data_IF_819717366840
#
_entry.id   IF_819717366840
#
_cell.length_a   1.000
_cell.length_b   1.000
_cell.length_c   1.000
_cell.angle_alpha   90.00
_cell.angle_beta   90.00
_cell.angle_gamma   90.00
#
_symmetry.space_group_name_H-M   'P 1'
#
loop_
_entity.id
_entity.type
_entity.pdbx_description
1 polymer ?
#
# COMPACT_ATOMS: atom_id res chain seq x y z
N UNK A 1 11.14 -8.55 -9.02
CA UNK A 1 11.11 -6.94 -8.74
C UNK A 1 11.96 -6.48 -7.48
N UNK A 2 12.00 -5.23 -7.90
CA UNK A 2 12.51 -4.34 -6.73
C UNK A 2 11.22 -3.92 -5.86
N UNK A 3 11.83 -4.52 -4.47
CA UNK A 3 11.03 -3.64 -3.27
C UNK A 3 11.09 -2.13 -3.30
N UNK A 4 10.66 -1.26 -3.30
CA UNK A 4 10.60 0.25 -2.46
C UNK A 4 11.14 0.18 -1.23
N UNK A 5 12.16 0.27 -1.35
CA UNK A 5 13.30 -0.15 -0.05
C UNK A 5 12.80 0.10 1.24
N UNK A 6 11.98 0.65 1.55
CA UNK A 6 11.63 0.88 2.70
C UNK A 6 11.50 -0.60 3.95
N UNK A 7 11.66 -1.53 2.96
CA UNK A 7 11.51 -2.62 4.23
C UNK A 7 12.69 -4.05 3.93
N UNK A 8 13.71 -3.15 3.61
CA UNK A 8 14.86 -4.01 3.49
C UNK A 8 16.04 -2.94 4.14
N UNK A 9 15.95 -3.60 5.53
CA UNK A 9 17.99 -2.66 5.83
C UNK A 9 19.19 -2.24 5.32
N UNK A 10 19.45 -0.99 5.61
CA UNK A 10 20.40 -0.43 5.41
C UNK A 10 21.42 -1.64 5.91
N UNK A 11 22.20 -3.24 5.45
CA UNK A 11 22.87 -3.49 5.26
C UNK A 11 23.69 -3.07 4.68
N UNK A 12 25.41 -3.09 5.48
CA UNK A 12 26.92 -2.89 4.37
C UNK A 12 26.84 -3.87 3.39
N UNK A 13 27.12 -3.33 2.29
CA UNK A 13 27.58 -4.83 1.20
C UNK A 13 28.12 -5.96 1.62
N UNK A 14 27.88 -7.25 1.98
CA UNK A 14 28.08 -7.99 2.62
C UNK A 14 28.19 -9.16 0.65
N UNK A 15 29.14 -9.77 0.88
CA UNK A 15 29.67 -10.69 -0.34
C UNK A 15 28.41 -12.09 -0.84
N UNK A 16 27.81 -12.03 -1.94
CA UNK A 16 27.60 -13.35 -2.55
C UNK A 16 27.06 -14.58 -1.61
N UNK A 17 26.40 -14.82 -2.31
CA UNK A 17 25.99 -16.80 -2.02
C UNK A 17 24.45 -17.00 -2.94
N UNK A 18 24.84 -17.66 -4.47
CA UNK A 18 23.86 -17.96 -5.03
C UNK A 18 23.12 -18.97 -4.42
N UNK A 19 21.56 -18.89 -4.69
CA UNK A 19 20.51 -19.99 -3.87
C UNK A 19 19.83 -19.94 -4.95
N UNK A 20 19.55 -21.01 -6.39
CA UNK A 20 18.39 -21.41 -6.40
C UNK A 20 17.49 -22.54 -5.77
N UNK A 21 16.40 -21.90 -5.25
CA UNK A 21 15.30 -22.43 -5.06
C UNK A 21 14.03 -21.53 -4.34
N UNK A 22 12.96 -21.37 -5.43
CA UNK A 22 11.91 -20.56 -4.48
C UNK A 22 10.64 -20.43 -5.92
N UNK A 23 10.47 -22.13 -5.93
CA UNK A 23 9.07 -22.56 -6.74
C UNK A 23 8.47 -23.57 -5.89
N UNK A 24 7.92 -23.32 -5.20
CA UNK A 24 6.76 -24.00 -4.50
C UNK A 24 5.64 -22.67 -3.87
N UNK A 25 4.85 -22.09 -4.12
CA UNK A 25 3.50 -21.69 -3.64
C UNK A 25 2.37 -20.91 -4.70
N UNK A 26 1.79 -21.85 -5.28
CA UNK A 26 0.58 -22.15 -5.75
C UNK A 26 -0.40 -23.73 -5.99
N UNK A 27 -1.07 -23.56 -5.67
CA UNK A 27 -2.47 -24.50 -5.40
C UNK A 27 -2.46 -25.12 -3.97
N UNK A 28 -3.34 -24.46 -3.15
CA UNK A 28 -3.75 -25.20 -2.02
C UNK A 28 -5.34 -25.63 -2.80
N UNK A 29 -5.69 -27.19 -2.73
CA UNK A 29 -7.16 -27.40 -2.97
C UNK A 29 -8.31 -26.74 -1.81
N UNK A 30 -9.47 -26.81 -2.21
CA UNK A 30 -10.79 -26.24 -1.90
C UNK A 30 -11.22 -27.55 -0.44
N UNK A 31 -10.26 -28.33 0.16
CA UNK A 31 -10.66 -28.82 1.39
C UNK A 31 -10.31 -28.43 2.59
N UNK A 32 -10.03 -27.19 2.69
CA UNK A 32 -9.25 -26.89 4.32
C UNK A 32 -10.21 -26.15 5.28
N UNK A 33 -11.39 -25.52 4.73
CA UNK A 33 -12.58 -24.77 5.19
C UNK A 33 -13.64 -25.36 6.20
N UNK A 34 -13.35 -26.91 6.17
CA UNK A 34 -14.12 -27.60 6.93
C UNK A 34 -13.85 -28.24 8.35
N UNK A 35 -12.18 -28.24 8.34
CA UNK A 35 -11.63 -28.53 9.52
C UNK A 35 -11.45 -27.75 11.09
N UNK A 36 -11.73 -26.36 10.85
CA UNK A 36 -11.92 -25.59 11.84
C UNK A 36 -13.27 -25.15 12.59
N UNK A 37 -14.22 -25.80 12.10
CA UNK A 37 -15.68 -25.63 12.57
C UNK A 37 -15.86 -27.11 13.49
N UNK A 38 -15.20 -27.91 13.41
CA UNK A 38 -15.64 -28.97 14.24
C UNK A 38 -14.38 -29.40 15.54
N UNK A 39 -14.03 -28.12 16.17
CA UNK A 39 -13.38 -28.32 17.04
C UNK A 39 -13.52 -27.76 18.40
N UNK A 40 -15.03 -26.84 18.10
CA UNK A 40 -15.28 -26.26 19.81
C UNK A 40 -15.85 -26.72 20.70
N UNK A 41 -16.15 -27.97 20.71
CA UNK A 41 -16.52 -28.58 21.99
C UNK A 41 -15.79 -29.16 22.77
N UNK A 42 -14.81 -28.86 23.49
CA UNK A 42 -14.13 -29.42 24.63
C UNK A 42 -12.92 -27.80 25.29
N UNK A 43 -13.34 -26.67 25.99
CA UNK A 43 -12.69 -25.86 26.61
C UNK A 43 -12.98 -25.90 28.22
N UNK A 44 -11.85 -26.16 28.44
CA UNK A 44 -12.00 -26.02 30.54
C UNK A 44 -11.73 -25.24 30.66
N UNK A 45 -11.59 -24.75 32.05
CA UNK A 45 -11.54 -23.39 32.32
C UNK A 45 -10.11 -22.57 31.81
N UNK A 46 -10.01 -21.34 31.25
CA UNK A 46 -8.79 -20.83 31.07
C UNK A 46 -7.86 -20.11 32.37
N UNK A 47 -6.46 -20.82 32.16
CA UNK A 47 -5.38 -20.42 33.09
C UNK A 47 -5.06 -18.62 33.02
N UNK A 48 -4.69 -18.50 33.75
CA UNK A 48 -4.47 -17.01 33.85
C UNK A 48 -3.03 -16.94 32.85
N UNK A 49 -2.84 -15.61 31.73
CA UNK A 49 -2.01 -15.97 30.75
C UNK A 49 -0.89 -15.24 31.67
N UNK A 50 0.21 -16.51 31.56
CA UNK A 50 1.59 -15.77 31.77
C UNK A 50 2.15 -14.16 31.08
N UNK A 51 3.13 -13.72 32.00
CA UNK A 51 3.07 -12.22 31.60
C UNK A 51 4.04 -12.29 30.36
N UNK A 52 3.67 -11.88 28.92
CA UNK A 52 4.35 -11.78 28.06
C UNK A 52 5.95 -11.25 28.33
N UNK A 53 7.12 -12.22 27.46
CA UNK A 53 8.24 -11.35 27.40
C UNK A 53 8.46 -9.76 26.92
N UNK A 54 8.86 -9.22 27.44
CA UNK A 54 9.25 -7.93 26.91
C UNK A 54 9.86 -7.94 25.84
N UNK A 55 9.33 -7.06 24.90
CA UNK A 55 9.61 -6.97 23.26
C UNK A 55 10.35 -6.43 22.84
N UNK A 56 11.57 -6.79 23.12
CA UNK A 56 13.08 -5.91 22.69
C UNK A 56 13.21 -6.15 21.14
N UNK A 57 12.78 -7.16 20.26
CA UNK A 57 13.07 -7.46 19.07
C UNK A 57 12.59 -6.56 18.14
N UNK A 58 11.98 -5.61 18.64
CA UNK A 58 10.92 -3.99 17.89
C UNK A 58 12.33 -3.12 16.98
N UNK A 59 13.66 -3.26 17.41
CA UNK A 59 15.03 -2.58 16.78
C UNK A 59 15.63 -3.14 15.67
N UNK A 60 15.35 -3.75 14.61
CA UNK A 60 15.84 -3.99 13.51
C UNK A 60 15.27 -3.20 12.17
N UNK A 61 14.03 -2.63 12.15
CA UNK A 61 13.94 -1.72 11.07
C UNK A 61 13.45 -0.57 11.13
N UNK A 62 13.76 0.06 9.47
CA UNK A 62 13.97 1.60 9.76
C UNK A 62 12.71 2.37 10.82
N UNK A 63 12.97 3.28 11.22
CA UNK A 63 11.53 4.00 10.71
C UNK A 63 11.11 4.96 10.01
N UNK A 64 10.01 5.21 9.88
CA UNK A 64 9.35 5.90 8.95
C UNK A 64 9.77 7.64 9.11
N UNK A 65 9.38 8.05 10.32
CA UNK A 65 9.75 9.21 10.50
C UNK A 65 11.37 9.84 9.84
N UNK A 66 12.15 9.23 9.68
CA UNK A 66 13.32 9.19 9.04
C UNK A 66 12.94 9.74 7.58
N UNK A 67 12.12 9.20 6.89
CA UNK A 67 11.72 9.74 5.52
C UNK A 67 10.64 11.01 5.44
N UNK A 68 9.97 11.39 6.79
CA UNK A 68 9.22 12.70 6.40
C UNK A 68 9.87 13.70 6.02
N UNK A 69 9.14 14.20 4.75
CA UNK A 69 9.62 15.93 4.31
C UNK A 69 8.77 16.55 3.44
N UNK A 70 8.47 17.59 4.79
CA UNK A 70 6.92 18.61 4.91
C UNK A 70 7.56 19.16 3.85
N UNK A 71 8.68 19.82 3.38
CA UNK A 71 8.57 20.86 2.05
C UNK A 71 9.04 20.29 0.81
N UNK A 72 9.85 18.89 0.85
CA UNK A 72 9.50 18.39 -0.51
C UNK A 72 7.72 18.01 -1.07
N UNK A 73 6.95 17.69 0.01
CA UNK A 73 5.53 17.33 -0.30
C UNK A 73 5.05 18.52 -0.90
N UNK A 74 4.98 19.63 0.17
CA UNK A 74 4.26 20.73 -0.59
C UNK A 74 4.75 21.72 -1.41
N UNK A 75 6.10 21.58 -2.22
CA UNK A 75 7.12 21.92 -3.26
C UNK A 75 6.98 21.48 -4.55
N UNK A 76 6.24 20.01 -4.73
CA UNK A 76 6.87 19.42 -5.87
C UNK A 76 5.33 18.66 -6.07
N UNK A 77 4.10 19.83 -5.29
CA UNK A 77 2.63 19.29 -6.20
C UNK A 77 2.14 18.23 -7.30
N UNK A 78 2.62 18.71 -8.36
CA UNK A 78 2.41 18.30 -9.55
C UNK A 78 3.52 16.78 -9.61
N UNK A 79 4.59 16.47 -9.36
CA UNK A 79 5.25 15.10 -8.86
C UNK A 79 4.80 14.30 -7.78
N UNK A 80 3.44 14.76 -6.44
CA UNK A 80 2.69 14.29 -5.75
C UNK A 80 1.47 13.39 -6.20
N UNK A 81 0.98 14.75 -7.27
CA UNK A 81 -0.47 14.58 -8.28
C UNK A 81 0.31 13.22 -9.12
N UNK A 82 1.18 12.92 -9.41
CA UNK A 82 1.62 11.94 -10.56
C UNK A 82 1.92 10.49 -9.83
N UNK A 83 2.37 10.83 -8.25
CA UNK A 83 2.62 9.65 -7.79
C UNK A 83 1.16 9.33 -7.51
N UNK A 84 0.71 9.75 -6.92
CA UNK A 84 -1.41 9.47 -6.66
C UNK A 84 -1.39 8.36 -7.61
N UNK A 85 -1.31 8.93 -8.97
CA UNK A 85 -2.64 7.99 -9.76
C UNK A 85 -1.36 7.52 -10.42
N UNK A 86 -0.07 7.54 -10.23
CA UNK A 86 0.53 6.07 -10.55
C UNK A 86 1.15 4.71 -9.23
N UNK A 87 0.50 5.45 -8.31
CA UNK A 87 0.35 4.03 -7.22
C UNK A 87 -1.00 3.50 -7.30
N UNK A 88 -2.29 4.49 -7.50
CA UNK A 88 -3.33 4.15 -7.04
C UNK A 88 -4.26 3.23 -8.12
N UNK A 89 -4.04 4.24 -9.60
CA UNK A 89 -4.86 4.28 -10.98
C UNK A 89 -3.72 2.97 -11.81
N UNK A 90 -2.10 3.64 -11.94
CA UNK A 90 -1.66 3.25 -12.62
C UNK A 90 -1.13 1.75 -12.79
N UNK A 91 -0.83 1.34 -11.40
CA UNK A 91 -0.46 -0.37 -11.16
C UNK A 91 -1.15 -1.55 -11.32
N UNK A 92 -1.11 -2.45 -11.23
CA UNK A 92 -1.26 -3.93 -11.00
C UNK A 92 -1.43 -4.70 -9.55
N UNK A 93 -2.51 -5.48 -9.45
CA UNK A 93 -2.14 -6.37 -8.16
C UNK A 93 -1.00 -7.39 -8.43
N UNK A 94 -0.03 -7.25 -7.60
CA UNK A 94 0.86 -8.14 -7.62
C UNK A 94 0.28 -9.72 -6.99
N UNK A 95 0.12 -9.34 -5.92
CA UNK A 95 -0.94 -10.39 -4.85
C UNK A 95 -1.74 -9.54 -3.70
N UNK A 96 -2.72 -10.95 -3.08
CA UNK A 96 -3.08 -10.26 -1.65
C UNK A 96 -3.27 -10.76 -0.59
N UNK A 97 -3.38 -9.90 0.27
CA UNK A 97 -3.06 -10.49 1.90
C UNK A 97 -4.29 -11.01 2.55
N UNK A 98 -4.64 -11.40 3.57
CA UNK A 98 -6.02 -11.81 4.53
C UNK A 98 -6.06 -10.76 5.34
N UNK A 99 -5.64 -9.91 5.89
CA UNK A 99 -5.14 -8.82 6.53
C UNK A 99 -4.59 -7.50 6.09
N UNK A 100 -5.02 -6.14 6.96
CA UNK A 100 -4.70 -4.59 6.79
C UNK A 100 -3.20 -5.01 7.29
N UNK A 101 -2.34 -4.48 6.71
CA UNK A 101 -1.13 -3.76 7.73
C UNK A 101 -1.97 -2.47 8.56
N UNK A 102 -0.80 -2.34 9.42
CA UNK A 102 -1.27 -0.96 10.47
C UNK A 102 -0.30 0.05 9.60
N UNK A 103 -0.94 1.39 10.27
CA UNK A 103 0.17 2.86 10.35
C UNK A 103 1.14 2.35 11.25
N UNK A 104 2.47 2.39 10.92
CA UNK A 104 3.81 2.84 11.86
C UNK A 104 3.77 4.30 12.47
N UNK A 105 2.94 5.08 12.11
CA UNK A 105 2.81 6.60 12.83
C UNK A 105 1.70 6.18 14.21
N UNK A 106 1.95 6.18 14.99
CA UNK A 106 1.30 5.82 16.50
C UNK A 106 0.10 7.10 16.74
N UNK A 107 0.15 7.79 16.13
CA UNK A 107 -0.69 8.84 16.00
C UNK A 107 -1.57 9.16 14.81
N UNK A 108 -1.37 7.97 13.77
CA UNK A 108 -2.34 8.42 12.67
C UNK A 108 -3.99 7.95 12.64
N UNK A 109 -4.94 9.29 13.08
CA UNK A 109 -5.73 9.11 12.96
C UNK A 109 -6.38 8.20 11.99
N UNK A 110 -6.27 8.60 11.23
CA UNK A 110 -7.11 8.03 9.68
C UNK A 110 -6.71 6.43 9.70
N UNK A 111 -5.66 6.28 9.75
CA UNK A 111 -5.95 4.45 9.87
C UNK A 111 -5.89 3.75 11.37
N UNK A 112 -6.44 4.68 12.71
CA UNK A 112 -6.77 3.75 13.19
C UNK A 112 -8.80 3.90 13.14
N UNK A 113 -9.45 5.18 12.70
CA UNK A 113 -10.77 5.20 11.92
C UNK A 113 -10.93 4.32 11.30
N UNK A 114 -10.53 3.85 10.25
CA UNK A 114 -10.75 3.11 8.94
C UNK A 114 -9.18 2.32 8.79
N UNK A 115 -9.15 1.05 9.05
CA UNK A 115 -8.14 0.36 8.76
C UNK A 115 -7.90 -0.07 7.43
N UNK A 116 -9.19 -0.11 6.59
CA UNK A 116 -9.05 -0.76 5.02
C UNK A 116 -8.07 0.07 4.73
N UNK A 117 -7.61 1.89 4.78
CA UNK A 117 -6.95 2.47 4.09
C UNK A 117 -5.79 2.20 3.72
N UNK A 118 -5.30 1.29 4.48
CA UNK A 118 -3.62 0.78 5.02
C UNK A 118 -3.45 -0.58 3.77
N UNK A 119 -4.95 -1.17 2.90
CA UNK A 119 -4.92 -2.09 2.17
C UNK A 119 -4.37 -3.61 2.21
N UNK A 120 -4.91 -3.97 1.85
CA UNK A 120 -4.67 -5.57 1.37
C UNK A 120 -3.85 -6.25 0.63
N UNK A 121 -3.81 -5.45 -0.62
CA UNK A 121 -2.81 -5.80 -1.68
C UNK A 121 -1.34 -5.11 -1.93
N UNK A 122 -0.69 -6.00 -2.30
CA UNK A 122 0.84 -5.84 -2.86
C UNK A 122 0.29 -5.12 -4.30
N UNK A 123 1.07 -4.10 -4.46
CA UNK A 123 0.99 -3.68 -6.00
C UNK A 123 2.41 -3.72 -6.51
N UNK A 124 1.94 -3.37 -8.07
CA UNK A 124 3.19 -3.44 -8.88
C UNK A 124 3.17 -2.62 -10.39
N UNK A 125 3.81 -2.66 -10.82
CA UNK A 125 4.15 -1.92 -12.57
C UNK A 125 5.24 -2.78 -13.11
N UNK A 126 5.51 -4.17 -12.48
CA UNK A 126 6.32 -5.20 -13.21
C UNK A 126 7.55 -4.85 -12.98
N UNK A 127 8.27 -3.85 -12.53
CA UNK A 127 9.93 -3.66 -11.75
C UNK A 127 10.01 -3.15 -10.17
N UNK A 128 8.79 -2.15 -9.74
CA UNK A 128 8.45 -2.31 -8.27
C UNK A 128 7.13 -2.77 -7.96
N UNK A 129 7.46 -3.05 -6.38
CA UNK A 129 6.74 -3.74 -5.80
C UNK A 129 6.42 -3.04 -4.20
N UNK A 130 5.22 -2.67 -4.22
CA UNK A 130 4.62 -1.97 -3.15
C UNK A 130 3.36 -2.08 -2.45
N UNK A 131 3.14 -1.81 -0.84
CA UNK A 131 1.87 -1.99 -0.58
C UNK A 131 0.75 -1.05 -1.06
N UNK A 132 -0.59 -1.27 -0.95
CA UNK A 132 -1.60 -0.25 -1.52
C UNK A 132 -1.57 0.92 -0.71
N UNK A 133 -1.38 0.24 0.89
CA UNK A 133 -1.30 1.22 1.68
C UNK A 133 -0.15 2.54 1.67
N UNK A 134 0.94 2.35 0.55
CA UNK A 134 2.01 3.15 0.39
C UNK A 134 1.70 4.29 0.25
N UNK A 135 0.92 5.13 -0.75
CA UNK A 135 -0.09 5.96 -0.47
C UNK A 135 -0.30 6.59 0.40
N UNK A 136 -0.84 5.85 1.59
CA UNK A 136 -1.30 6.89 2.82
C UNK A 136 0.12 7.52 3.33
N UNK A 137 1.09 6.71 3.30
CA UNK A 137 2.26 7.38 3.80
C UNK A 137 3.05 8.94 3.00
N UNK A 138 3.14 8.49 2.00
CA UNK A 138 2.76 9.93 1.37
C UNK A 138 1.98 11.29 1.69
N UNK A 139 0.85 10.26 1.66
CA UNK A 139 -0.47 12.08 1.52
C UNK A 139 -0.25 12.58 3.09
N UNK A 140 -0.44 11.31 4.50
CA UNK A 140 -0.94 11.86 5.22
C UNK A 140 0.50 12.38 6.41
N UNK A 141 1.38 11.33 5.80
CA UNK A 141 2.66 11.30 6.64
C UNK A 141 4.09 12.24 5.90
N UNK A 142 4.12 12.52 4.53
CA UNK A 142 4.92 13.35 4.01
C UNK A 142 6.09 12.80 3.84
N UNK A 143 5.92 11.14 3.80
CA UNK A 143 7.39 10.22 3.85
C UNK A 143 7.40 10.39 2.50
N UNK A 144 8.94 10.97 2.16
CA UNK A 144 9.31 11.26 0.52
C UNK A 144 9.77 9.62 -0.16
N UNK A 145 9.25 9.14 -1.21
CA UNK A 145 9.85 7.84 -2.34
C UNK A 145 11.33 8.24 -1.98
N UNK A 146 11.99 6.96 -2.42
CA UNK A 146 13.38 7.08 -2.62
C UNK A 146 13.25 7.57 -3.76
N UNK A 147 14.71 8.64 -4.15
CA UNK A 147 15.10 9.35 -5.08
C UNK A 147 15.04 7.85 -6.76
N UNK A 148 15.61 7.06 -6.53
CA UNK A 148 14.96 6.39 -7.84
C UNK A 148 13.96 5.80 -7.98
N UNK A 149 13.43 5.56 -7.24
CA UNK A 149 11.78 5.16 -7.29
C UNK A 149 10.94 6.46 -8.34
N UNK A 150 11.64 7.75 -7.61
CA UNK A 150 10.63 8.95 -8.04
C UNK A 150 11.29 9.11 -10.20
N UNK A 151 12.35 8.97 -10.15
CA UNK A 151 13.41 9.29 -11.36
C UNK A 151 12.42 7.99 -12.01
N UNK A 152 12.28 6.57 -11.72
CA UNK A 152 11.24 5.21 -12.21
C UNK A 152 10.12 5.61 -12.63
N UNK A 153 9.41 6.38 -11.99
CA UNK A 153 7.60 6.92 -11.86
C UNK A 153 8.01 8.07 -13.39
N UNK A 154 8.71 8.73 -12.85
CA UNK A 154 8.52 10.16 -13.53
C UNK A 154 9.10 9.69 -15.24
N UNK A 155 9.71 8.63 -15.45
CA UNK A 155 10.35 8.16 -16.90
C UNK A 155 9.35 7.07 -17.48
N UNK A 156 8.64 6.35 -16.66
CA UNK A 156 7.44 5.96 -16.95
C UNK A 156 6.00 6.02 -17.24
N UNK A 157 5.91 7.31 -16.37
CA UNK A 157 4.56 7.50 -15.94
C UNK A 157 3.53 7.68 -17.39
N UNK A 158 4.08 8.52 -18.50
CA UNK A 158 3.42 8.73 -19.88
C UNK A 158 3.09 6.86 -20.51
N UNK A 159 4.23 5.99 -20.27
CA UNK A 159 3.60 4.32 -20.97
C UNK A 159 2.98 3.93 -20.14
N UNK A 160 3.00 4.05 -18.24
CA UNK A 160 2.11 3.58 -17.56
C UNK A 160 0.42 4.29 -18.01
N UNK A 161 0.51 5.09 -18.34
CA UNK A 161 -1.13 6.32 -18.59
C UNK A 161 -1.30 5.21 -19.63
N UNK A 162 -0.78 5.23 -21.14
CA UNK A 162 -1.13 4.29 -22.35
C UNK A 162 -1.32 3.19 -21.98
N UNK A 163 -0.42 2.15 -21.37
CA UNK A 163 -0.90 0.95 -21.23
C UNK A 163 -2.00 0.36 -20.75
N UNK A 164 -2.61 1.53 -19.37
CA UNK A 164 -3.81 1.40 -18.59
C UNK A 164 -5.07 2.09 -19.35
N UNK A 165 -5.11 3.02 -20.16
CA UNK A 165 -5.64 2.90 -21.06
C UNK A 165 -6.01 1.70 -22.25
N UNK A 166 -4.71 1.54 -22.56
CA UNK A 166 -4.80 0.33 -24.07
C UNK A 166 -6.10 -1.01 -23.39
N UNK A 167 -5.43 -1.22 -21.92
CA UNK A 167 -5.93 -2.13 -21.26
C UNK A 167 -7.52 -1.88 -20.72
N UNK A 168 -7.92 -0.74 -20.61
CA UNK A 168 -9.34 -0.76 -19.84
C UNK A 168 -10.45 -0.17 -21.10
N UNK A 169 -9.52 -0.23 -22.32
CA UNK A 169 -10.63 0.22 -23.39
C UNK A 169 -11.13 -1.13 -24.58
N UNK A 170 -10.16 -2.35 -23.94
CA UNK A 170 -10.87 -3.85 -23.80
C UNK A 170 -11.59 -4.66 -22.97
N UNK A 171 -11.33 -4.19 -22.05
CA UNK A 171 -12.41 -4.67 -20.91
C UNK A 171 -13.74 -3.61 -19.73
N UNK A 172 -13.64 -2.73 -21.22
CA UNK A 172 -14.88 -1.77 -20.57
C UNK A 172 -14.76 -1.07 -19.09
N UNK A 173 -13.27 -0.85 -18.82
CA UNK A 173 -12.75 -0.42 -17.23
C UNK A 173 -13.54 -1.42 -16.19
N UNK A 174 -14.16 -2.76 -16.19
CA UNK A 174 -14.62 -3.20 -15.51
C UNK A 174 -13.39 -4.30 -14.81
N UNK A 175 -12.17 -4.47 -15.01
CA UNK A 175 -11.88 -5.49 -14.47
C UNK A 175 -10.39 -5.02 -13.81
N UNK A 176 -10.30 -5.92 -12.86
CA UNK A 176 -8.89 -5.01 -11.99
C UNK A 176 -7.66 -6.04 -12.33
N UNK A 177 -6.48 -5.57 -12.40
CA UNK A 177 -5.73 -6.21 -13.33
C UNK A 177 -4.34 -7.09 -12.49
N UNK A 178 -4.38 -8.36 -12.58
CA UNK A 178 -3.40 -9.00 -11.55
C UNK A 178 -2.00 -9.00 -13.06
N UNK A 179 -0.98 -8.98 -12.28
CA UNK A 179 0.14 -9.30 -12.48
C UNK A 179 0.77 -10.68 -12.96
N UNK A 180 0.99 -11.04 -14.13
CA UNK A 180 1.34 -12.56 -13.93
C UNK A 180 2.94 -12.27 -13.84
N UNK A 181 3.72 -13.06 -13.28
CA UNK A 181 5.49 -13.06 -12.94
C UNK A 181 6.09 -14.17 -14.30
N UNK A 182 5.26 -14.87 -14.67
CA UNK A 182 5.47 -15.82 -15.70
C UNK A 182 5.56 -15.21 -17.09
N UNK A 183 4.40 -14.65 -17.27
CA UNK A 183 4.16 -13.27 -18.63
C UNK A 183 4.36 -12.68 -18.96
N UNK A 184 5.13 -11.76 -17.56
CA UNK A 184 5.66 -10.57 -17.48
C UNK A 184 4.27 -9.34 -17.92
N UNK A 185 3.19 -9.46 -17.27
CA UNK A 185 2.46 -8.68 -17.74
C UNK A 185 1.15 -8.96 -17.06
N UNK A 186 0.26 -7.63 -17.06
CA UNK A 186 -0.90 -7.79 -16.84
C UNK A 186 -2.02 -8.88 -17.34
N UNK A 187 -3.09 -9.40 -16.58
CA UNK A 187 -3.97 -10.17 -16.97
C UNK A 187 -5.42 -9.99 -16.49
N UNK A 188 -6.24 -10.30 -16.83
CA UNK A 188 -7.71 -10.28 -16.35
C UNK A 188 -8.00 -10.72 -15.46
N UNK A 189 -8.02 -10.22 -13.86
CA UNK A 189 -8.16 -10.91 -12.65
C UNK A 189 -9.64 -11.54 -12.73
N UNK A 190 -9.64 -13.15 -12.07
CA UNK A 190 -10.69 -14.15 -11.88
C UNK A 190 -12.06 -13.11 -10.93
N UNK A 191 -13.67 -13.05 -11.36
CA UNK A 191 -14.22 -12.68 -11.10
C UNK A 191 -14.05 -12.55 -9.77
N UNK A 192 -14.17 -13.71 -9.06
CA UNK A 192 -14.54 -14.00 -7.64
C UNK A 192 -13.65 -13.28 -6.97
N UNK A 193 -12.24 -13.45 -7.18
CA UNK A 193 -10.60 -12.52 -6.27
C UNK A 193 -10.96 -10.72 -6.60
N UNK A 194 -11.57 -10.80 -7.89
CA UNK A 194 -12.14 -9.24 -7.83
C UNK A 194 -13.22 -8.49 -7.09
N UNK A 195 -13.96 -9.26 -7.22
CA UNK A 195 -15.30 -8.92 -6.15
C UNK A 195 -14.64 -8.85 -4.46
N UNK A 196 -13.77 -9.77 -3.98
CA UNK A 196 -13.58 -9.46 -2.54
C UNK A 196 -12.46 -9.04 -2.91
N UNK A 197 -11.31 -8.33 -3.57
CA UNK A 197 -10.89 -7.41 -3.31
C UNK A 197 -11.44 -5.81 -3.44
N UNK A 198 -12.34 -5.49 -4.06
CA UNK A 198 -13.25 -4.56 -4.29
C UNK A 198 -14.03 -4.37 -2.85
N UNK A 199 -14.36 -5.40 -1.96
CA UNK A 199 -15.12 -4.82 -0.65
C UNK A 199 -14.20 -4.90 0.02
N UNK A 200 -12.68 -5.12 -0.27
CA UNK A 200 -11.98 -5.63 1.50
C UNK A 200 -11.08 -4.64 0.87
N UNK A 201 -10.57 -4.05 0.02
CA UNK A 201 -9.45 -3.10 -0.49
C UNK A 201 -9.75 -1.73 -0.50
N UNK A 202 -8.87 -0.68 -1.08
CA UNK A 202 -9.20 0.59 -1.12
C UNK A 202 -9.07 0.77 -2.97
N UNK A 203 -9.13 -0.59 -3.13
CA UNK A 203 -8.77 -0.26 -4.83
C UNK A 203 -10.49 0.06 -5.63
N UNK A 204 -10.34 0.59 -6.90
CA UNK A 204 -11.46 0.61 -7.38
C UNK A 204 -11.62 0.57 -8.99
N UNK A 205 -12.35 0.31 -9.60
CA UNK A 205 -12.57 -0.35 -11.05
C UNK A 205 -12.77 1.62 -11.77
N UNK A 206 -11.66 1.65 -12.85
CA UNK A 206 -11.58 3.40 -13.16
C UNK A 206 -13.19 3.64 -13.69
N UNK A 207 -14.25 2.68 -13.82
CA UNK A 207 -15.38 3.60 -14.73
C UNK A 207 -16.44 2.98 -13.75
N UNK A 208 -16.00 2.74 -12.43
CA UNK A 208 -17.28 2.81 -11.57
C UNK A 208 -17.80 4.44 -10.95
N UNK A 209 -16.85 4.91 -11.52
CA UNK A 209 -17.07 6.64 -11.10
C UNK A 209 -17.89 7.42 -11.82
N UNK A 210 -19.16 6.87 -11.94
CA UNK A 210 -20.28 7.35 -12.49
C UNK A 210 -21.45 7.34 -11.50
N UNK A 211 -21.41 9.11 -11.29
CA UNK A 211 -22.60 9.40 -10.21
C UNK A 211 -22.69 9.18 -9.14
N UNK A 212 -21.91 9.86 -8.67
CA UNK A 212 -22.14 10.54 -7.38
C UNK A 212 -21.54 12.64 -7.31
N UNK A 213 -22.27 13.27 -7.60
CA UNK A 213 -21.75 15.16 -7.40
C UNK A 213 -20.63 15.21 -6.48
N UNK A 214 -19.50 15.69 -6.64
CA UNK A 214 -18.31 15.76 -6.16
C UNK A 214 -19.36 15.82 -4.62
N UNK A 215 -18.60 15.39 -3.92
CA UNK A 215 -18.38 16.16 -2.12
C UNK A 215 -18.17 16.69 -1.80
N UNK A 216 -18.73 18.46 -2.07
CA UNK A 216 -18.48 19.21 -1.73
C UNK A 216 -17.08 19.54 -0.64
N UNK A 217 -16.03 19.88 -1.22
CA UNK A 217 -14.88 20.70 -0.80
C UNK A 217 -15.26 20.58 0.96
N UNK A 218 -14.43 19.23 1.31
CA UNK A 218 -14.29 19.03 3.24
C UNK A 218 -13.56 19.93 3.32
N UNK A 219 -13.30 21.21 3.61
CA UNK A 219 -12.40 21.92 3.85
C UNK A 219 -10.96 21.15 4.92
N UNK A 220 -10.14 21.54 4.50
CA UNK A 220 -8.88 20.82 4.71
C UNK A 220 -8.59 22.10 5.83
N UNK A 221 -9.41 21.38 6.80
CA UNK A 221 -8.63 22.26 8.69
C UNK A 221 -7.52 21.72 8.75
N UNK A 222 -6.72 21.45 8.31
CA UNK A 222 -5.52 20.93 8.77
C UNK A 222 -5.49 21.74 10.54
N UNK A 223 -5.92 20.95 11.47
CA UNK A 223 -5.50 21.00 12.69
C UNK A 223 -4.41 21.62 13.79
N UNK A 224 -3.22 21.75 12.66
CA UNK A 224 -2.11 22.34 12.77
C UNK A 224 -2.79 23.98 13.39
N UNK A 225 -2.93 24.20 14.61
CA UNK A 225 -2.60 25.40 15.59
C UNK A 225 -1.65 25.46 15.45
N UNK A 226 -0.93 27.04 14.82
CA UNK A 226 0.25 27.33 14.63
C UNK A 226 0.13 28.15 16.01
N UNK A 227 1.67 27.98 16.42
CA UNK A 227 2.01 28.57 18.06
C UNK A 227 2.13 29.81 17.37
N UNK A 228 0.85 30.45 18.33
CA UNK A 228 1.04 32.45 18.02
C UNK A 228 2.38 32.67 18.13
N UNK A 229 3.22 33.38 17.19
CA UNK A 229 4.19 34.20 17.54
C UNK A 229 3.84 35.85 17.66
N UNK A 230 4.05 36.46 18.83
CA UNK A 230 4.10 37.21 19.41
C UNK A 230 5.13 38.05 18.87
N UNK A 231 4.75 38.94 18.07
CA UNK A 231 5.26 40.20 17.10
C UNK A 231 4.85 41.48 16.89
N UNK A 232 4.95 42.42 18.19
CA UNK A 232 5.86 43.87 17.84
C UNK A 232 6.06 44.12 16.46
N UNK A 233 5.34 45.58 16.30
CA UNK A 233 5.87 46.19 15.45
C UNK A 233 5.43 47.65 16.39
N UNK A 234 6.71 48.09 16.78
CA UNK A 234 7.38 49.55 16.74
C UNK A 234 6.92 50.02 15.41
N UNK A 235 6.29 51.38 15.53
CA UNK A 235 6.49 52.40 14.89
C UNK A 235 5.19 52.91 14.49
#
# INVERSE_FOLDING_TARGET
>A
MREIGFWRDARPSGNGRSSSDRTLFLQQPREYVQAVLLKSKSMGPRQPAAPSPKEDDDMERPDPTALVDHGWFMTHSSLVSMLEWYLVDGAFVESHELAYSYCRFRKCSPSTQDPKIMGACTMTDGVYCWPEGYWHYIRYHHVRPPQDFLDHVTANYRRAILAAKALNREHDNQVLWLWNAELRQPVPMPSATQEWILEHTTLQLLGAQKKNPPMESRGWDCGLRAPSYCGCVIS
#
